data_IF_098076304588
#
_entry.id   IF_098076304588
#
_cell.length_a   1.000
_cell.length_b   1.000
_cell.length_c   1.000
_cell.angle_alpha   90.00
_cell.angle_beta   90.00
_cell.angle_gamma   90.00
#
_symmetry.space_group_name_H-M   'P 1'
#
loop_
_entity.id
_entity.type
_entity.pdbx_description
1 polymer ?
#
# COMPACT_ATOMS: atom_id res chain seq x y z
N UNK A 1 3.22 6.61 -12.22
CA UNK A 1 2.53 5.44 -12.42
C UNK A 1 1.40 4.93 -12.13
N UNK A 2 0.60 4.46 -12.29
CA UNK A 2 -0.39 4.38 -12.02
C UNK A 2 -0.34 2.53 -11.27
N UNK A 3 -0.58 2.03 -10.31
CA UNK A 3 0.03 0.86 -10.07
C UNK A 3 -0.65 0.13 -9.15
N UNK A 4 -1.20 -1.78 -9.16
CA UNK A 4 -2.10 -2.30 -8.35
C UNK A 4 -1.00 -2.97 -7.57
N UNK A 5 -1.24 -3.03 -6.21
CA UNK A 5 -0.20 -3.83 -5.34
C UNK A 5 -1.44 -4.74 -4.36
N UNK A 6 -1.11 -6.33 -4.80
CA UNK A 6 -2.48 -7.38 -4.07
C UNK A 6 -1.69 -7.50 -2.94
N UNK A 7 -2.38 -7.77 -2.02
CA UNK A 7 -1.05 -7.94 -0.62
C UNK A 7 -0.56 -7.07 0.10
N UNK A 8 -1.23 -5.42 -0.14
CA UNK A 8 -1.03 -4.39 0.41
C UNK A 8 -0.94 -4.05 1.73
N UNK A 9 -1.50 -4.71 2.16
CA UNK A 9 -1.77 -4.41 3.82
C UNK A 9 -0.96 -5.95 4.31
N UNK A 10 -0.23 -6.27 4.11
CA UNK A 10 1.20 -7.56 4.64
C UNK A 10 2.14 -6.70 5.12
N UNK A 11 3.09 -7.09 5.24
CA UNK A 11 4.88 -6.78 5.75
C UNK A 11 5.48 -6.30 4.67
N UNK A 12 5.50 -7.35 3.70
CA UNK A 12 6.08 -7.30 2.46
C UNK A 12 5.33 -5.87 1.35
N UNK A 13 3.76 -6.09 1.39
CA UNK A 13 3.46 -4.87 0.46
C UNK A 13 2.70 -3.90 0.96
N UNK A 14 3.21 -3.91 2.26
CA UNK A 14 3.15 -2.75 3.15
C UNK A 14 4.29 -0.80 2.45
N UNK A 15 5.68 -2.16 2.70
CA UNK A 15 6.89 -1.02 2.58
C UNK A 15 6.90 -1.20 1.00
N UNK A 16 6.24 -1.96 0.06
CA UNK A 16 6.32 -1.87 -1.01
C UNK A 16 5.49 -0.74 -1.90
N UNK A 17 4.55 -0.44 -1.13
CA UNK A 17 3.29 0.51 -1.29
C UNK A 17 4.40 1.77 -0.88
N UNK A 18 4.64 1.96 0.50
CA UNK A 18 5.64 2.71 0.47
C UNK A 18 6.74 3.33 -0.50
N UNK A 19 7.48 2.60 -0.83
CA UNK A 19 8.42 2.43 -1.51
C UNK A 19 8.07 3.53 -2.92
N UNK A 20 6.85 2.64 -3.59
CA UNK A 20 6.27 3.21 -4.93
C UNK A 20 5.74 4.82 -4.55
N UNK A 21 4.96 5.23 -3.65
CA UNK A 21 4.77 5.96 -2.91
C UNK A 21 5.69 7.21 -3.08
N UNK A 22 7.38 7.03 -2.47
CA UNK A 22 7.56 7.79 -2.67
C UNK A 22 8.95 8.15 -3.60
N UNK A 23 8.44 7.74 -4.80
CA UNK A 23 8.86 7.10 -6.23
C UNK A 23 7.88 8.27 -6.95
N UNK A 24 6.77 8.37 -6.23
CA UNK A 24 5.65 9.67 -6.96
C UNK A 24 4.89 8.83 -7.85
N UNK A 25 4.87 7.76 -7.78
CA UNK A 25 3.35 6.44 -8.58
C UNK A 25 2.25 6.56 -7.37
N UNK A 26 1.06 6.34 -8.29
CA UNK A 26 -0.10 6.39 -7.83
C UNK A 26 -0.36 5.19 -7.67
N UNK A 27 -0.93 4.80 -6.32
CA UNK A 27 -0.74 3.21 -6.08
C UNK A 27 -1.90 2.52 -5.27
N UNK A 28 -2.65 1.68 -5.55
CA UNK A 28 -3.89 0.58 -5.08
C UNK A 28 -3.80 -0.51 -4.52
N UNK A 29 -4.14 -0.46 -3.63
CA UNK A 29 -3.91 -1.84 -2.58
C UNK A 29 -5.26 -1.88 -2.66
N UNK A 30 -4.79 -3.52 -2.97
CA UNK A 30 -6.36 -4.36 -2.70
C UNK A 30 -5.32 -5.85 -1.65
N UNK A 31 -6.47 -5.97 -0.74
CA UNK A 31 -6.00 -6.70 0.20
C UNK A 31 -7.17 -7.41 0.88
N UNK A 32 -7.33 -8.85 1.41
CA UNK A 32 -8.44 -9.22 2.16
C UNK A 32 -8.16 -8.94 3.64
N UNK A 33 -7.15 -8.65 3.91
CA UNK A 33 -7.02 -8.80 5.56
C UNK A 33 -6.27 -10.32 6.18
N UNK A 34 -6.06 -11.26 5.11
CA UNK A 34 -6.00 -12.59 5.83
C UNK A 34 -5.28 -12.95 6.67
N UNK A 35 -4.21 -12.19 6.32
CA UNK A 35 -2.67 -12.40 7.60
C UNK A 35 -2.23 -10.96 7.67
N UNK A 36 -2.95 -9.97 6.66
CA UNK A 36 -2.11 -8.33 6.71
C UNK A 36 -3.10 -7.68 7.86
N UNK A 37 -3.11 -6.85 8.23
CA UNK A 37 -3.43 -5.66 9.06
C UNK A 37 -3.36 -4.20 8.63
N UNK A 38 -5.01 -3.12 8.94
CA UNK A 38 -4.58 -2.05 8.30
C UNK A 38 -3.86 -1.05 8.92
N UNK A 39 -3.17 -1.50 9.71
CA UNK A 39 -1.68 -0.80 10.59
C UNK A 39 -1.02 -0.25 9.93
N UNK A 40 -0.71 -1.50 9.09
CA UNK A 40 0.44 -1.63 7.92
C UNK A 40 0.38 -0.29 6.91
N UNK A 41 -0.96 -0.24 6.55
CA UNK A 41 -1.40 1.24 5.76
C UNK A 41 -1.94 1.95 6.02
N UNK A 42 -2.28 2.37 7.15
CA UNK A 42 -2.59 3.63 7.56
C UNK A 42 -2.00 5.43 7.66
N UNK A 43 -0.79 4.81 7.64
CA UNK A 43 0.18 6.09 7.34
C UNK A 43 0.33 6.55 6.03
N UNK A 44 -0.43 5.67 4.67
CA UNK A 44 -1.17 6.26 3.37
C UNK A 44 -1.92 6.19 3.27
N UNK A 45 -2.97 6.10 3.59
CA UNK A 45 -4.30 6.24 3.51
C UNK A 45 -4.79 8.01 3.59
N UNK A 46 -3.99 8.69 4.11
CA UNK A 46 -4.56 10.11 3.76
C UNK A 46 -3.55 10.75 2.65
N UNK A 47 -2.58 9.94 2.11
CA UNK A 47 -2.06 10.12 0.78
C UNK A 47 -2.61 10.56 -0.25
N UNK A 48 -2.61 12.11 -0.61
CA UNK A 48 -3.27 12.72 -2.05
C UNK A 48 -3.03 11.70 -3.27
N UNK A 49 -4.27 11.79 -3.64
CA UNK A 49 -4.80 11.35 -5.31
C UNK A 49 -3.83 12.18 -6.13
#
# INVERSE_FOLDING_TARGET
>A
MRILVTGGAGFLGSHLCEALLGQGHEVLSLDNYFTGSKENIAPFLQHPR
#
